data_IF_506536226755
#
_entry.id   IF_506536226755
#
_cell.length_a   1.000
_cell.length_b   1.000
_cell.length_c   1.000
_cell.angle_alpha   90.00
_cell.angle_beta   90.00
_cell.angle_gamma   90.00
#
_symmetry.space_group_name_H-M   'P 1'
#
loop_
_entity.id
_entity.type
_entity.pdbx_description
1 polymer ?
#
# COMPACT_ATOMS: atom_id res chain seq x y z
N UNK A 1 26.40 -57.84 40.29
CA UNK A 1 25.65 -58.35 41.67
C UNK A 1 24.20 -56.74 41.37
N UNK A 2 23.05 -57.30 41.08
CA UNK A 2 21.91 -56.55 40.60
C UNK A 2 21.08 -56.74 42.11
N UNK A 3 20.17 -56.52 42.83
CA UNK A 3 18.96 -56.60 43.34
C UNK A 3 17.88 -56.15 42.49
N UNK A 4 16.75 -57.12 42.27
CA UNK A 4 15.27 -56.99 42.02
C UNK A 4 14.35 -56.85 42.78
N UNK A 5 13.19 -56.59 42.45
CA UNK A 5 11.95 -55.57 42.85
C UNK A 5 11.34 -56.16 44.03
N UNK A 6 10.78 -54.80 44.93
CA UNK A 6 9.77 -55.39 45.81
C UNK A 6 8.32 -54.23 44.89
N UNK A 7 7.14 -55.42 45.51
CA UNK A 7 5.80 -55.76 44.94
C UNK A 7 4.91 -54.76 45.11
N UNK A 8 4.06 -54.28 44.60
CA UNK A 8 2.59 -54.12 44.54
C UNK A 8 1.66 -54.17 45.47
N UNK A 9 0.95 -53.53 46.20
CA UNK A 9 -0.02 -53.60 47.43
C UNK A 9 -1.47 -52.83 46.89
N UNK A 10 -2.14 -53.15 46.35
CA UNK A 10 -3.73 -52.16 45.89
C UNK A 10 -4.96 -53.26 46.77
N UNK A 11 -5.60 -51.98 47.59
CA UNK A 11 -7.20 -52.11 48.05
C UNK A 11 -7.70 -51.05 48.42
N UNK A 12 -8.17 -50.17 48.01
CA UNK A 12 -9.66 -50.35 48.42
C UNK A 12 -10.39 -49.84 49.87
N UNK A 13 -11.42 -48.85 50.13
CA UNK A 13 -12.68 -48.81 49.46
C UNK A 13 -12.84 -47.31 50.31
N UNK A 14 -14.31 -46.51 49.74
CA UNK A 14 -15.39 -45.82 50.57
C UNK A 14 -15.66 -44.39 50.00
N UNK A 15 -16.29 -44.12 49.36
CA UNK A 15 -17.70 -43.90 49.35
C UNK A 15 -17.84 -42.62 50.06
N UNK A 16 -18.92 -42.06 49.32
CA UNK A 16 -19.68 -40.41 49.68
C UNK A 16 -19.41 -39.23 50.12
N UNK A 17 -19.64 -38.24 48.97
CA UNK A 17 -20.91 -37.43 48.89
C UNK A 17 -20.82 -36.18 47.99
N UNK A 18 -21.29 -36.51 46.85
CA UNK A 18 -22.05 -35.57 45.76
C UNK A 18 -22.59 -34.30 46.74
N UNK A 19 -22.01 -33.06 46.19
CA UNK A 19 -23.02 -32.25 46.38
C UNK A 19 -23.45 -30.95 44.65
N UNK A 20 -24.06 -30.83 43.95
CA UNK A 20 -24.83 -29.52 43.69
C UNK A 20 -23.73 -29.17 42.41
N UNK A 21 -24.58 -29.27 41.14
CA UNK A 21 -24.23 -28.77 40.05
C UNK A 21 -24.96 -27.87 40.05
N UNK A 22 -24.46 -26.34 40.01
CA UNK A 22 -25.28 -25.17 39.53
C UNK A 22 -25.99 -25.11 38.24
N UNK A 23 -26.84 -24.97 38.06
CA UNK A 23 -27.71 -24.53 36.32
C UNK A 23 -26.80 -23.24 35.80
N UNK A 24 -26.22 -22.84 35.26
CA UNK A 24 -25.61 -22.03 34.32
C UNK A 24 -26.81 -22.75 32.85
N UNK A 25 -27.05 -21.35 32.85
CA UNK A 25 -28.00 -20.69 31.61
C UNK A 25 -27.03 -20.98 30.13
N UNK A 26 -27.56 -22.18 29.47
CA UNK A 26 -26.79 -22.17 28.02
C UNK A 26 -26.73 -21.13 27.71
N UNK A 27 -25.73 -20.18 27.72
CA UNK A 27 -25.37 -18.98 26.57
C UNK A 27 -24.87 -19.43 25.21
N UNK A 28 -25.72 -18.68 24.29
CA UNK A 28 -25.48 -19.30 23.15
C UNK A 28 -23.76 -19.53 22.45
N UNK A 29 -23.55 -20.16 21.86
CA UNK A 29 -21.85 -20.34 21.46
C UNK A 29 -21.66 -19.60 20.43
N UNK A 30 -22.70 -18.93 20.21
CA UNK A 30 -21.76 -17.71 19.31
C UNK A 30 -20.91 -17.20 19.75
N UNK A 31 -21.22 -16.55 21.15
CA UNK A 31 -20.28 -15.62 22.02
C UNK A 31 -19.23 -16.10 22.74
N UNK A 32 -18.79 -17.28 22.55
CA UNK A 32 -17.62 -18.23 22.86
C UNK A 32 -16.72 -18.43 22.08
N UNK A 33 -16.78 -17.54 20.71
CA UNK A 33 -16.07 -17.86 19.96
C UNK A 33 -15.04 -16.48 19.42
N UNK A 34 -15.81 -15.54 19.82
CA UNK A 34 -15.59 -13.73 20.09
C UNK A 34 -14.60 -13.34 21.31
N UNK A 35 -15.17 -14.18 22.31
CA UNK A 35 -14.81 -13.72 23.54
C UNK A 35 -13.19 -13.21 23.93
N UNK A 36 -12.29 -14.16 22.97
CA UNK A 36 -10.43 -14.45 22.97
C UNK A 36 -10.29 -12.94 22.98
N UNK A 37 -11.21 -12.85 21.38
CA UNK A 37 -10.74 -12.08 20.39
C UNK A 37 -10.85 -10.65 20.98
N UNK A 38 -11.94 -10.16 21.79
CA UNK A 38 -12.11 -9.14 22.20
C UNK A 38 -11.89 -8.51 23.73
N UNK A 39 -11.01 -9.95 23.59
CA UNK A 39 -9.93 -9.52 25.33
C UNK A 39 -8.30 -9.48 24.56
N UNK A 40 -8.40 -10.11 23.55
CA UNK A 40 -6.45 -9.76 23.14
C UNK A 40 -6.81 -8.27 22.19
N UNK A 41 -7.90 -7.66 21.52
CA UNK A 41 -8.22 -6.47 20.94
C UNK A 41 -7.85 -5.61 21.98
N UNK A 42 -8.74 -5.61 23.21
CA UNK A 42 -8.70 -4.55 24.68
C UNK A 42 -7.46 -4.87 24.45
N UNK A 43 -6.81 -5.74 25.19
CA UNK A 43 -5.55 -5.61 25.54
C UNK A 43 -4.30 -4.69 25.04
N UNK A 44 -4.48 -5.36 23.39
CA UNK A 44 -3.74 -4.63 22.68
C UNK A 44 -4.09 -3.12 22.54
N UNK A 45 -5.33 -2.91 21.94
CA UNK A 45 -5.72 -1.45 23.06
C UNK A 45 -5.24 -0.54 24.36
N UNK A 46 -5.40 -1.54 25.24
CA UNK A 46 -4.45 -0.63 26.78
C UNK A 46 -3.19 -0.74 26.97
N UNK A 47 -2.36 -1.73 26.39
CA UNK A 47 -0.94 -1.47 26.10
C UNK A 47 -0.58 -0.72 24.59
N UNK A 48 -1.68 0.33 24.19
CA UNK A 48 -1.38 1.03 22.74
C UNK A 48 -1.65 2.55 24.01
N UNK A 49 -2.25 3.04 24.49
CA UNK A 49 -2.48 3.79 25.43
C UNK A 49 -1.28 5.00 25.88
N UNK A 50 -0.35 4.26 26.08
CA UNK A 50 1.23 4.92 26.54
C UNK A 50 1.66 5.35 25.15
N UNK A 51 1.57 4.49 24.14
CA UNK A 51 2.39 5.26 23.25
C UNK A 51 2.02 5.88 22.85
N UNK A 52 0.67 5.90 22.35
CA UNK A 52 -0.13 7.32 21.53
C UNK A 52 0.46 8.32 21.57
N UNK A 53 0.82 8.93 22.60
CA UNK A 53 1.56 10.28 22.97
C UNK A 53 2.39 11.12 22.20
N UNK A 54 3.60 9.94 21.78
CA UNK A 54 4.61 10.44 20.93
C UNK A 54 3.89 9.52 19.48
N UNK A 55 3.02 8.96 19.15
CA UNK A 55 2.51 8.53 18.05
C UNK A 55 1.57 9.68 17.14
N UNK A 56 1.18 10.43 18.23
CA UNK A 56 0.72 11.53 16.94
C UNK A 56 0.89 11.95 15.72
N UNK A 57 2.15 11.73 15.47
CA UNK A 57 2.52 12.15 14.26
C UNK A 57 3.06 11.06 13.15
N UNK A 58 3.43 10.44 13.64
CA UNK A 58 3.81 9.30 12.52
C UNK A 58 3.07 8.42 11.61
N UNK A 59 2.51 9.09 10.69
CA UNK A 59 1.34 8.87 9.85
C UNK A 59 1.97 7.14 9.30
N UNK A 60 2.98 6.87 8.89
CA UNK A 60 3.06 5.52 8.99
C UNK A 60 3.16 4.42 9.53
N UNK A 61 3.61 4.56 11.00
CA UNK A 61 3.02 3.43 12.38
C UNK A 61 1.08 3.50 12.12
N UNK A 62 0.87 4.33 12.19
CA UNK A 62 -0.50 4.33 12.01
C UNK A 62 -1.18 3.48 10.64
N UNK A 63 -0.68 3.82 9.65
CA UNK A 63 -0.71 3.44 8.08
C UNK A 63 -0.54 1.73 8.26
N UNK A 64 0.85 1.09 8.97
CA UNK A 64 1.35 0.15 9.22
C UNK A 64 0.63 -0.60 10.15
N UNK A 65 -0.23 0.02 11.13
CA UNK A 65 -0.91 -0.69 12.23
C UNK A 65 -2.75 -0.83 11.42
N UNK A 66 -2.68 0.49 10.47
CA UNK A 66 -4.09 0.16 9.90
C UNK A 66 -4.26 -1.56 8.77
N UNK A 67 -3.27 -1.37 8.18
CA UNK A 67 -2.67 -2.59 7.00
C UNK A 67 -2.44 -3.60 8.06
N UNK A 68 -2.39 -3.78 9.14
CA UNK A 68 -2.00 -4.86 10.03
C UNK A 68 -3.29 -5.40 10.69
N UNK A 69 -4.67 -4.31 11.12
CA UNK A 69 -4.94 -4.41 12.30
C UNK A 69 -6.53 -4.36 11.79
N UNK A 70 -7.07 -3.40 10.70
CA UNK A 70 -8.05 -3.18 10.58
C UNK A 70 -8.32 -3.80 8.94
N UNK A 71 -9.52 -4.85 8.97
CA UNK A 71 -10.57 -5.61 7.79
C UNK A 71 -10.96 -4.47 6.87
N UNK A 72 -11.15 -3.03 7.64
CA UNK A 72 -11.86 -2.19 7.06
C UNK A 72 -10.88 -1.70 6.03
N UNK A 73 -9.90 -1.41 6.53
CA UNK A 73 -8.71 -0.76 5.89
C UNK A 73 -8.09 -1.10 4.53
N UNK A 74 -8.26 -2.66 4.43
CA UNK A 74 -8.57 -3.29 3.04
C UNK A 74 -9.79 -3.27 2.36
N UNK A 75 -10.96 -3.30 2.94
CA UNK A 75 -12.37 -3.30 2.20
C UNK A 75 -11.84 -1.96 1.44
N UNK A 76 -11.35 -0.61 0.91
CA UNK A 76 -11.76 -0.20 0.01
C UNK A 76 -10.60 0.14 -1.17
N UNK A 77 -9.59 -0.46 -0.87
CA UNK A 77 -8.43 -1.30 -2.23
C UNK A 77 -9.13 -2.07 -2.61
N UNK A 78 -9.64 -3.35 -1.87
CA UNK A 78 -10.23 -4.70 -2.34
C UNK A 78 -11.46 -4.30 -3.25
N UNK A 79 -12.31 -3.23 -2.96
CA UNK A 79 -13.61 -3.00 -3.55
C UNK A 79 -12.64 -2.50 -4.68
N UNK A 80 -11.65 -1.16 -5.02
CA UNK A 80 -11.09 -0.76 -6.00
C UNK A 80 -10.86 -1.52 -6.47
N UNK A 81 -9.77 -2.90 -6.03
CA UNK A 81 -9.22 -3.96 -7.10
C UNK A 81 -10.53 -4.82 -7.49
N UNK A 82 -11.13 -4.94 -7.05
CA UNK A 82 -12.64 -5.86 -7.60
C UNK A 82 -13.41 -5.18 -8.43
N UNK A 83 -13.25 -4.13 -8.53
CA UNK A 83 -14.08 -3.23 -9.53
C UNK A 83 -12.91 -3.12 -10.67
N UNK A 84 -11.93 -2.57 -10.71
CA UNK A 84 -10.94 -2.93 -11.49
C UNK A 84 -11.07 -4.11 -12.58
N UNK A 85 -10.90 -5.17 -11.58
CA UNK A 85 -10.70 -6.76 -12.72
C UNK A 85 -12.13 -6.87 -12.93
N UNK A 86 -13.51 -6.12 -12.55
CA UNK A 86 -14.32 -6.38 -13.00
C UNK A 86 -14.81 -5.90 -14.64
N UNK A 87 -14.18 -4.93 -14.27
CA UNK A 87 -14.19 -3.61 -15.49
C UNK A 87 -13.44 -4.24 -16.40
N UNK A 88 -12.06 -4.55 -16.54
CA UNK A 88 -11.13 -5.68 -17.34
C UNK A 88 -12.18 -6.66 -17.85
N UNK A 89 -12.96 -7.30 -17.01
CA UNK A 89 -13.57 -8.86 -17.33
C UNK A 89 -14.50 -8.50 -18.17
N UNK A 90 -15.12 -7.15 -18.13
CA UNK A 90 -16.59 -6.96 -18.86
C UNK A 90 -16.00 -6.08 -20.31
N UNK A 91 -15.09 -5.73 -20.09
CA UNK A 91 -14.98 -5.06 -20.80
C UNK A 91 -13.50 -5.98 -22.22
N UNK A 92 -13.37 -6.78 -21.97
CA UNK A 92 -12.34 -7.36 -22.58
C UNK A 92 -10.91 -7.02 -22.29
N UNK A 93 -10.94 -6.38 -21.78
CA UNK A 93 -9.67 -6.06 -21.03
C UNK A 93 -8.98 -4.55 -21.97
N UNK A 94 -10.36 -3.96 -22.36
CA UNK A 94 -9.98 -2.52 -23.55
C UNK A 94 -10.16 -1.31 -22.54
N UNK A 95 -10.93 -1.31 -21.56
CA UNK A 95 -10.84 -0.28 -20.51
C UNK A 95 -11.13 -0.68 -19.19
N UNK A 96 -10.45 0.63 -18.15
CA UNK A 96 -10.56 0.49 -17.17
C UNK A 96 -11.29 0.85 -15.82
N UNK A 97 -11.59 0.51 -15.02
CA UNK A 97 -12.62 0.70 -14.31
C UNK A 97 -12.71 2.66 -13.95
N UNK A 98 -11.81 3.22 -14.08
CA UNK A 98 -11.28 4.49 -14.25
C UNK A 98 -11.95 5.19 -15.33
N UNK A 99 -11.16 4.66 -16.60
CA UNK A 99 -11.41 4.35 -17.57
C UNK A 99 -13.21 4.88 -18.41
N UNK A 100 -13.72 3.41 -17.59
CA UNK A 100 -15.58 3.80 -17.32
C UNK A 100 -15.53 4.74 -16.91
N UNK A 101 -15.68 5.13 -15.40
CA UNK A 101 -16.13 6.19 -14.56
C UNK A 101 -15.78 7.47 -15.79
N UNK A 102 -14.76 7.65 -15.99
CA UNK A 102 -14.49 8.84 -16.75
C UNK A 102 -14.98 9.74 -17.92
N UNK A 103 -15.50 7.98 -18.93
CA UNK A 103 -15.14 7.83 -20.47
C UNK A 103 -14.38 8.43 -20.99
N UNK A 104 -13.31 7.64 -20.45
CA UNK A 104 -12.12 7.83 -21.10
C UNK A 104 -11.00 8.57 -21.29
N UNK A 105 -11.47 9.35 -20.04
CA UNK A 105 -10.24 10.94 -20.08
C UNK A 105 -9.21 10.59 -19.58
N UNK A 106 -9.66 9.33 -18.41
CA UNK A 106 -8.47 9.04 -17.61
C UNK A 106 -7.90 7.19 -17.86
N UNK A 107 -6.75 7.20 -17.78
CA UNK A 107 -6.10 6.35 -18.10
C UNK A 107 -6.93 5.43 -19.59
N UNK A 108 -7.06 6.21 -20.56
CA UNK A 108 -7.08 6.05 -21.85
C UNK A 108 -6.53 4.77 -22.17
N UNK A 109 -6.65 3.30 -22.30
CA UNK A 109 -5.92 2.46 -23.22
C UNK A 109 -5.42 1.91 -24.20
N UNK A 110 -6.28 2.51 -25.13
CA UNK A 110 -5.74 3.05 -26.26
C UNK A 110 -4.86 3.97 -26.93
N UNK A 111 -4.26 4.53 -26.17
CA UNK A 111 -3.16 5.81 -26.13
C UNK A 111 -1.72 4.85 -26.19
N UNK A 112 -0.82 5.06 -27.17
CA UNK A 112 0.39 4.82 -27.02
C UNK A 112 0.57 4.30 -25.81
N UNK A 113 0.48 4.28 -24.59
CA UNK A 113 1.07 3.74 -23.04
C UNK A 113 -0.01 2.89 -22.95
N UNK A 114 -1.25 2.70 -23.63
CA UNK A 114 -1.93 2.04 -23.05
C UNK A 114 -1.53 0.59 -22.63
N UNK A 115 -0.99 -0.11 -23.66
CA UNK A 115 -0.60 -1.55 -23.27
C UNK A 115 0.37 -1.81 -22.02
N UNK A 116 0.96 -0.76 -21.55
CA UNK A 116 2.39 -0.59 -20.06
C UNK A 116 1.07 -0.73 -19.05
N UNK A 117 -0.07 0.55 -18.90
CA UNK A 117 -0.53 1.01 -18.01
C UNK A 117 -1.71 -0.07 -18.27
N UNK A 118 -2.04 -1.11 -18.82
CA UNK A 118 -2.94 -2.48 -18.81
C UNK A 118 -1.89 -3.37 -18.30
N UNK A 119 -0.77 -3.47 -18.55
CA UNK A 119 0.24 -4.30 -17.77
C UNK A 119 0.19 -4.31 -16.25
N UNK A 120 0.80 -2.65 -15.89
CA UNK A 120 1.13 -1.93 -14.89
C UNK A 120 -0.51 -2.15 -14.01
N UNK A 121 -1.88 -1.82 -14.78
CA UNK A 121 -3.03 -1.76 -14.03
C UNK A 121 -2.87 -3.35 -13.10
N UNK A 122 -3.13 -4.30 -13.97
CA UNK A 122 -3.46 -5.72 -13.99
C UNK A 122 -2.35 -6.44 -13.14
N UNK A 123 -0.96 -5.77 -12.94
CA UNK A 123 -0.25 -7.07 -12.15
C UNK A 123 0.21 -5.80 -10.92
N UNK A 124 -0.38 -5.07 -10.52
CA UNK A 124 -0.69 -4.23 -9.17
C UNK A 124 -1.71 -4.73 -8.74
N UNK A 125 -2.51 -5.20 -9.37
CA UNK A 125 -3.91 -5.07 -8.71
C UNK A 125 -4.19 -6.81 -7.99
N UNK A 126 -3.41 -7.48 -9.43
CA UNK A 126 -2.99 -8.59 -8.61
C UNK A 126 -2.26 -8.66 -7.48
N UNK A 127 -1.08 -8.10 -7.47
CA UNK A 127 -0.10 -7.95 -6.28
C UNK A 127 -0.45 -7.44 -5.22
N UNK A 128 -1.35 -6.46 -5.24
CA UNK A 128 -2.40 -5.90 -4.40
C UNK A 128 -3.19 -6.70 -3.54
N UNK A 129 -3.70 -8.36 -4.40
CA UNK A 129 -4.73 -9.02 -4.00
C UNK A 129 -4.29 -9.84 -3.39
N UNK A 130 -2.80 -10.43 -3.41
CA UNK A 130 -2.24 -11.19 -3.01
C UNK A 130 -1.86 -10.64 -1.95
N UNK A 131 -0.89 -9.29 -1.74
CA UNK A 131 -0.99 -8.96 -0.51
C UNK A 131 -1.65 -9.09 0.80
N UNK A 132 -3.07 -8.60 0.13
CA UNK A 132 -3.79 -8.56 1.00
C UNK A 132 -4.19 -10.61 1.22
N UNK A 133 -3.96 -11.42 0.77
CA UNK A 133 -4.19 -13.01 0.84
C UNK A 133 -2.91 -13.10 1.52
N UNK A 134 -1.68 -12.35 1.76
CA UNK A 134 -0.31 -12.46 2.90
C UNK A 134 -0.80 -11.77 4.01
N UNK A 135 -1.33 -10.52 4.49
CA UNK A 135 -1.47 -10.30 5.66
C UNK A 135 -3.02 -10.84 6.64
N UNK A 136 -4.10 -11.14 5.39
CA UNK A 136 -5.09 -11.14 6.19
C UNK A 136 -5.20 -12.92 6.50
N UNK A 137 -4.57 -13.66 5.49
CA UNK A 137 -5.11 -15.10 5.77
C UNK A 137 -3.62 -15.57 6.68
N UNK A 138 -3.69 -15.10 7.72
CA UNK A 138 -2.72 -15.58 8.84
C UNK A 138 -2.31 -16.83 9.24
N UNK A 139 -3.97 -17.81 9.27
CA UNK A 139 -3.97 -19.21 9.80
C UNK A 139 -3.48 -19.78 8.80
N UNK A 140 -2.68 -19.67 7.02
CA UNK A 140 -2.44 -19.98 6.26
C UNK A 140 -0.84 -20.23 5.78
N UNK A 141 -0.46 -19.56 7.39
CA UNK A 141 1.47 -19.54 7.38
C UNK A 141 1.48 -20.75 8.09
N UNK A 142 0.78 -21.61 8.53
CA UNK A 142 0.60 -22.49 9.07
C UNK A 142 -0.06 -23.97 8.90
N UNK A 143 0.78 -25.10 8.84
CA UNK A 143 0.08 -26.07 8.51
C UNK A 143 -0.23 -27.08 6.87
N UNK A 144 -0.72 -27.67 6.55
CA UNK A 144 -0.44 -27.91 4.92
C UNK A 144 -1.13 -27.20 3.81
N UNK A 145 -1.49 -25.77 4.70
CA UNK A 145 -1.29 -24.58 3.36
C UNK A 145 -0.23 -23.82 3.76
N UNK A 146 0.63 -24.07 4.75
CA UNK A 146 2.12 -23.00 4.57
C UNK A 146 2.53 -22.80 3.21
N UNK A 147 2.49 -24.10 2.14
CA UNK A 147 3.79 -23.75 0.70
C UNK A 147 2.79 -22.86 0.18
N UNK A 148 1.19 -23.21 0.46
CA UNK A 148 0.70 -22.29 -0.87
C UNK A 148 0.41 -20.96 -0.65
N UNK A 149 0.93 -20.13 1.00
CA UNK A 149 0.69 -19.15 1.21
C UNK A 149 1.89 -18.43 0.85
N UNK A 150 3.50 -19.03 0.89
CA UNK A 150 4.23 -19.21 0.67
C UNK A 150 4.75 -19.03 -0.77
N UNK A 151 4.41 -19.82 -1.80
CA UNK A 151 4.03 -19.49 -2.85
C UNK A 151 3.60 -18.31 -3.67
N UNK A 152 2.21 -17.94 -2.98
CA UNK A 152 1.65 -16.58 -3.67
C UNK A 152 2.76 -15.46 -2.97
N UNK A 153 3.68 -15.64 -2.11
CA UNK A 153 3.89 -14.79 -1.36
C UNK A 153 5.01 -14.37 -2.09
N UNK A 154 5.70 -15.34 -2.73
CA UNK A 154 6.88 -15.24 -3.94
C UNK A 154 6.12 -14.64 -5.78
N UNK A 155 4.96 -15.15 -5.69
CA UNK A 155 4.26 -14.68 -6.67
C UNK A 155 4.01 -13.29 -6.77
N UNK A 156 3.88 -12.89 -5.34
CA UNK A 156 3.64 -11.02 -4.85
C UNK A 156 5.21 -10.55 -5.26
N UNK A 157 5.86 -10.82 -4.99
CA UNK A 157 7.60 -10.23 -5.15
C UNK A 157 7.86 -10.56 -6.66
N UNK A 158 7.92 -11.81 -6.81
CA UNK A 158 7.88 -11.70 -8.42
C UNK A 158 7.18 -10.80 -9.68
N UNK A 159 5.82 -10.44 -9.40
CA UNK A 159 4.97 -9.51 -10.13
C UNK A 159 5.58 -7.72 -9.97
N UNK A 160 5.71 -7.80 -8.67
CA UNK A 160 6.31 -6.33 -8.22
C UNK A 160 7.61 -6.32 -9.02
N UNK A 161 9.00 -6.94 -8.69
CA UNK A 161 10.02 -7.14 -9.25
C UNK A 161 10.05 -7.07 -10.73
N UNK A 162 9.27 -7.34 -11.35
CA UNK A 162 8.86 -8.00 -12.89
C UNK A 162 8.46 -7.35 -13.33
N UNK A 163 7.30 -6.50 -13.42
CA UNK A 163 6.25 -5.99 -13.96
C UNK A 163 5.83 -4.68 -13.40
N UNK A 164 5.08 -4.93 -11.68
CA UNK A 164 4.23 -4.14 -11.28
C UNK A 164 5.06 -2.62 -11.33
N UNK A 165 6.35 -2.49 -10.81
CA UNK A 165 7.63 -1.58 -10.34
C UNK A 165 7.84 -1.16 -11.13
N UNK A 166 8.73 -1.89 -12.46
CA UNK A 166 9.14 -1.36 -13.54
C UNK A 166 7.92 -0.27 -14.25
N UNK A 167 7.23 -1.01 -14.40
CA UNK A 167 6.58 0.10 -14.64
C UNK A 167 5.52 0.91 -14.36
N UNK A 168 5.93 1.03 -12.79
CA UNK A 168 5.38 1.55 -11.97
C UNK A 168 6.29 3.37 -12.50
N UNK A 169 7.44 3.03 -12.09
CA UNK A 169 8.64 3.68 -12.08
C UNK A 169 8.32 4.44 -14.32
N UNK A 170 8.36 3.70 -15.05
CA UNK A 170 8.40 3.96 -16.47
C UNK A 170 7.21 4.87 -16.30
N UNK A 171 6.01 4.34 -16.01
CA UNK A 171 4.76 5.38 -16.21
C UNK A 171 5.26 6.76 -15.32
N UNK A 172 5.70 6.65 -14.32
CA UNK A 172 6.13 8.17 -13.52
C UNK A 172 6.88 9.11 -14.22
N UNK A 173 7.84 8.45 -15.03
CA UNK A 173 8.38 9.30 -16.22
C UNK A 173 7.85 10.36 -17.31
N UNK A 174 7.00 8.59 -17.91
CA UNK A 174 5.77 9.32 -18.76
C UNK A 174 4.72 9.96 -19.03
N UNK A 175 4.46 10.26 -17.43
CA UNK A 175 3.09 10.88 -17.42
C UNK A 175 2.88 11.99 -17.97
N UNK A 176 2.28 12.19 -18.89
CA UNK A 176 1.61 13.46 -19.78
C UNK A 176 1.30 14.50 -18.91
N UNK A 177 1.87 15.97 -19.29
CA UNK A 177 1.47 17.37 -18.80
C UNK A 177 0.14 17.84 -18.44
N UNK A 178 -0.81 17.19 -19.79
CA UNK A 178 -2.55 17.27 -19.93
C UNK A 178 -2.35 18.44 -20.77
N UNK A 179 -3.80 19.02 -20.90
CA UNK A 179 -4.34 19.89 -21.61
C UNK A 179 -4.09 20.97 -20.87
N UNK A 180 -3.85 21.39 -19.42
CA UNK A 180 -3.10 22.98 -18.76
C UNK A 180 -2.17 23.11 -18.97
N UNK A 181 -0.91 22.37 -19.70
CA UNK A 181 0.41 22.27 -19.59
C UNK A 181 1.10 21.89 -18.26
N UNK A 182 0.59 21.48 -17.33
CA UNK A 182 0.62 21.79 -16.13
C UNK A 182 2.31 20.75 -15.23
N UNK A 183 3.19 21.19 -16.06
CA UNK A 183 4.55 20.72 -16.53
C UNK A 183 4.91 21.13 -14.80
N UNK A 184 4.65 21.91 -14.15
CA UNK A 184 5.51 21.90 -12.32
C UNK A 184 5.07 20.76 -11.55
N UNK A 185 3.47 20.72 -12.09
CA UNK A 185 2.61 19.85 -10.70
C UNK A 185 3.09 18.21 -11.18
N UNK A 186 2.82 17.96 -12.81
CA UNK A 186 3.01 16.73 -13.26
C UNK A 186 4.79 16.13 -13.42
N UNK A 187 5.67 17.54 -12.91
CA UNK A 187 7.51 16.91 -12.49
C UNK A 187 7.21 16.41 -10.83
N UNK A 188 6.08 17.72 -10.05
CA UNK A 188 6.34 17.12 -8.67
C UNK A 188 5.54 15.65 -8.37
N UNK A 189 4.40 14.86 -9.51
CA UNK A 189 4.14 14.05 -9.76
C UNK A 189 4.85 12.80 -9.36
N UNK A 190 5.66 12.75 -10.65
CA UNK A 190 6.36 12.28 -11.21
C UNK A 190 7.96 11.50 -10.15
N UNK A 191 8.39 13.02 -9.70
CA UNK A 191 9.15 12.46 -8.74
C UNK A 191 8.97 11.71 -7.41
N UNK A 192 7.60 12.36 -7.17
CA UNK A 192 6.63 11.50 -5.89
C UNK A 192 6.82 10.17 -5.95
N UNK A 193 5.97 9.79 -7.59
CA UNK A 193 5.56 8.41 -7.56
C UNK A 193 6.85 7.66 -8.10
N UNK A 194 8.18 8.22 -8.52
CA UNK A 194 9.58 7.57 -8.62
C UNK A 194 9.77 7.18 -7.41
N UNK A 195 10.09 7.79 -6.48
CA UNK A 195 10.08 7.86 -5.04
C UNK A 195 9.21 6.61 -4.23
N UNK A 196 8.25 6.47 -4.48
CA UNK A 196 7.21 5.49 -3.37
C UNK A 196 7.90 4.58 -4.19
N UNK A 197 8.09 4.29 -5.11
CA UNK A 197 8.38 3.00 -6.30
C UNK A 197 9.56 2.57 -5.47
N UNK A 198 10.94 3.63 -5.63
CA UNK A 198 12.00 3.05 -4.93
C UNK A 198 11.95 2.30 -3.55
N UNK A 199 11.37 3.10 -2.79
CA UNK A 199 11.05 2.54 -1.18
C UNK A 199 10.16 1.04 -1.38
N UNK A 200 9.34 1.73 -2.23
CA UNK A 200 8.86 -0.05 -2.08
C UNK A 200 9.44 -1.66 -2.40
N UNK A 201 10.28 -1.03 -3.95
CA UNK A 201 11.60 -1.81 -4.28
C UNK A 201 12.37 -2.25 -2.91
N UNK A 202 12.80 -1.25 -2.17
CA UNK A 202 14.10 -1.06 -1.14
C UNK A 202 13.45 -2.21 0.11
N UNK A 203 12.19 -1.80 0.45
CA UNK A 203 11.31 -3.08 1.20
C UNK A 203 10.76 -4.39 1.08
N UNK A 204 10.56 -4.21 -0.31
CA UNK A 204 10.32 -5.81 -0.28
C UNK A 204 11.43 -6.16 -0.42
N UNK A 205 12.68 -5.99 -1.19
CA UNK A 205 13.81 -6.53 -0.58
C UNK A 205 14.39 -6.39 0.18
N UNK A 206 14.45 -5.86 0.71
CA UNK A 206 14.50 -6.08 2.90
C UNK A 206 13.84 -7.10 3.04
N UNK A 207 12.29 -6.86 3.34
CA UNK A 207 11.68 -8.19 3.34
C UNK A 207 11.67 -9.76 3.03
N UNK A 208 12.26 -9.61 1.40
CA UNK A 208 12.83 -11.07 1.05
C UNK A 208 13.98 -11.40 1.91
N UNK A 209 14.69 -10.51 1.61
CA UNK A 209 15.97 -10.94 2.45
C UNK A 209 16.65 -11.46 3.57
N UNK A 210 15.46 -10.29 4.36
CA UNK A 210 15.05 -11.09 5.77
C UNK A 210 14.17 -12.59 5.73
N UNK A 211 13.50 -12.89 4.89
CA UNK A 211 12.77 -14.42 4.82
C UNK A 211 13.94 -15.38 4.42
N UNK A 212 15.00 -15.05 3.62
CA UNK A 212 15.71 -15.90 2.95
C UNK A 212 17.09 -15.91 3.86
N UNK A 213 17.51 -15.18 4.77
CA UNK A 213 18.97 -15.20 5.36
C UNK A 213 18.55 -15.64 6.75
N UNK A 214 17.81 -15.30 7.49
CA UNK A 214 17.52 -15.28 8.76
C UNK A 214 16.90 -16.58 9.05
N UNK A 215 17.24 -17.48 10.00
CA UNK A 215 17.13 -18.47 11.20
C UNK A 215 15.08 -18.47 10.79
N UNK A 216 14.48 -19.07 10.81
CA UNK A 216 12.97 -19.10 10.77
C UNK A 216 12.54 -19.11 12.27
N UNK A 217 11.93 -18.10 12.92
CA UNK A 217 11.44 -17.80 13.89
C UNK A 217 10.66 -16.40 14.25
N UNK A 218 10.12 -16.36 15.59
CA UNK A 218 9.23 -15.30 15.86
C UNK A 218 9.49 -13.68 15.10
N UNK A 219 10.86 -13.78 15.70
CA UNK A 219 11.82 -11.99 15.72
C UNK A 219 11.93 -11.58 13.67
N UNK A 220 12.16 -12.87 13.21
CA UNK A 220 12.15 -13.01 11.97
C UNK A 220 11.01 -12.44 11.02
N UNK A 221 10.05 -13.24 11.85
CA UNK A 221 8.21 -12.94 11.00
C UNK A 221 7.78 -12.07 11.37
N UNK A 222 8.47 -11.35 12.35
CA UNK A 222 7.90 -9.74 12.78
C UNK A 222 9.19 -8.93 12.27
N UNK A 223 10.16 -8.75 11.94
CA UNK A 223 11.12 -7.60 11.22
C UNK A 223 10.27 -8.29 9.32
N UNK A 224 10.51 -9.45 8.97
CA UNK A 224 9.59 -9.90 7.64
C UNK A 224 8.74 -8.82 7.46
N UNK A 225 7.46 -9.13 8.37
CA UNK A 225 6.12 -8.16 7.91
C UNK A 225 6.28 -6.73 8.16
N UNK A 226 7.18 -6.29 9.04
CA UNK A 226 7.08 -4.64 9.17
C UNK A 226 7.78 -4.40 8.13
N UNK A 227 8.84 -4.74 7.27
CA UNK A 227 9.34 -4.79 5.96
C UNK A 227 8.58 -4.57 4.60
N UNK A 228 8.15 -5.85 4.71
CA UNK A 228 6.76 -6.04 3.84
C UNK A 228 6.06 -4.98 3.95
N UNK A 229 5.44 -4.96 4.90
CA UNK A 229 4.07 -3.84 5.06
C UNK A 229 4.77 -2.67 4.67
N UNK A 230 6.09 -1.93 5.07
CA UNK A 230 6.33 -0.72 4.71
C UNK A 230 6.14 -0.60 3.06
N UNK A 231 6.81 -1.72 2.69
CA UNK A 231 6.56 -1.71 0.94
C UNK A 231 5.48 -1.30 0.36
N UNK A 232 4.41 -2.70 1.23
CA UNK A 232 2.66 -2.26 0.79
C UNK A 232 2.06 -0.75 0.69
N UNK A 233 2.52 -0.02 2.40
CA UNK A 233 2.12 0.96 2.38
C UNK A 233 2.42 2.08 0.93
N UNK A 234 3.86 2.08 0.59
CA UNK A 234 4.13 2.88 -0.25
C UNK A 234 3.68 2.59 -1.31
N UNK A 235 3.16 1.03 -2.11
CA UNK A 235 2.08 0.97 -3.19
C UNK A 235 0.86 0.97 -3.21
N UNK A 236 0.73 1.42 -1.67
CA UNK A 236 -0.82 1.57 -1.21
C UNK A 236 -1.36 3.32 -1.46
N UNK A 237 -0.48 3.92 -1.29
CA UNK A 237 -0.73 5.45 -1.37
C UNK A 237 -1.14 5.98 -2.32
N UNK A 238 -1.25 5.46 -3.95
CA UNK A 238 -2.05 5.70 -4.70
C UNK A 238 -3.61 5.48 -4.71
N UNK A 239 -4.01 4.47 -3.97
CA UNK A 239 -5.32 3.99 -3.83
C UNK A 239 -6.09 5.03 -3.02
N UNK A 240 -5.41 5.52 -1.85
CA UNK A 240 -6.00 6.66 -1.28
C UNK A 240 -6.11 8.27 -2.75
N UNK A 241 -4.67 8.21 -3.19
CA UNK A 241 -5.17 9.39 -4.05
C UNK A 241 -6.08 9.12 -5.48
N UNK A 242 -6.13 7.68 -5.60
CA UNK A 242 -6.89 7.70 -6.51
C UNK A 242 -8.51 7.76 -5.88
N UNK A 243 -8.93 7.67 -4.76
CA UNK A 243 -10.03 7.69 -3.94
C UNK A 243 -10.34 9.32 -4.53
N UNK A 244 -9.33 9.85 -3.50
CA UNK A 244 -9.39 11.49 -3.78
C UNK A 244 -10.01 12.35 -4.90
N UNK A 245 -8.99 11.38 -6.24
CA UNK A 245 -9.39 11.89 -7.96
C UNK A 245 -10.77 11.40 -8.12
N UNK A 246 -11.52 10.03 -7.82
CA UNK A 246 -12.95 10.01 -7.78
C UNK A 246 -13.86 11.28 -7.47
N UNK A 247 -13.32 11.75 -6.24
CA UNK A 247 -14.76 12.89 -5.69
C UNK A 247 -14.28 14.11 -6.32
N UNK A 248 -12.96 14.57 -6.76
CA UNK A 248 -12.57 15.76 -7.68
C UNK A 248 -13.27 15.77 -8.72
N UNK A 249 -13.24 14.52 -9.64
CA UNK A 249 -13.54 14.09 -10.87
C UNK A 249 -15.07 14.68 -10.60
N UNK A 250 -15.63 13.74 -9.73
CA UNK A 250 -17.22 13.64 -9.40
C UNK A 250 -17.77 15.26 -9.19
N UNK A 251 -16.84 15.74 -8.53
CA UNK A 251 -17.15 17.49 -8.04
C UNK A 251 -17.15 17.87 -9.65
N UNK A 252 -16.11 18.14 -10.38
CA UNK A 252 -15.96 18.56 -11.71
C UNK A 252 -17.30 18.34 -12.56
N UNK A 253 -17.43 17.02 -13.13
CA UNK A 253 -18.49 16.47 -13.62
C UNK A 253 -19.75 17.61 -12.93
N UNK A 254 -20.37 17.44 -11.26
CA UNK A 254 -21.66 18.41 -11.36
C UNK A 254 -21.27 19.74 -11.39
N UNK A 255 -20.42 20.29 -11.02
CA UNK A 255 -19.60 21.53 -11.55
C UNK A 255 -20.04 21.81 -13.54
N UNK A 256 -19.75 21.09 -14.19
CA UNK A 256 -20.17 21.51 -15.66
C UNK A 256 -21.77 21.06 -16.00
N UNK A 257 -22.43 20.01 -15.47
CA UNK A 257 -23.50 19.65 -15.34
C UNK A 257 -24.73 20.88 -14.99
N UNK A 258 -24.02 21.28 -13.49
CA UNK A 258 -25.21 22.07 -13.29
C UNK A 258 -24.99 23.73 -14.02
N UNK A 259 -24.00 24.42 -14.43
CA UNK A 259 -23.55 25.35 -15.47
C UNK A 259 -24.18 25.10 -16.62
N UNK A 260 -24.73 23.90 -17.36
CA UNK A 260 -25.36 23.57 -18.67
C UNK A 260 -26.34 23.52 -18.68
N UNK A 261 -26.89 22.97 -17.17
CA UNK A 261 -28.71 23.24 -17.56
C UNK A 261 -28.68 24.27 -16.52
N UNK A 262 -28.38 25.11 -16.08
CA UNK A 262 -28.52 26.61 -15.48
C UNK A 262 -29.16 27.54 -16.78
N UNK A 263 -30.03 28.39 -16.94
CA UNK A 263 -30.77 29.23 -17.47
C UNK A 263 -29.28 29.77 -18.20
N UNK A 264 -29.60 30.45 -19.95
CA UNK A 264 -29.22 30.78 -20.70
C UNK A 264 -28.67 32.24 -20.39
N UNK A 265 -28.65 32.98 -19.45
CA UNK A 265 -28.40 34.40 -18.72
C UNK A 265 -27.32 33.85 -17.57
N UNK A 266 -27.31 32.58 -17.14
CA UNK A 266 -25.93 32.34 -16.12
C UNK A 266 -24.53 32.72 -16.95
N UNK A 267 -24.08 33.24 -18.09
CA UNK A 267 -22.89 33.92 -18.87
C UNK A 267 -21.75 33.10 -17.81
N UNK A 268 -21.60 34.12 -17.12
CA UNK A 268 -20.98 34.17 -15.59
C UNK A 268 -20.35 32.81 -14.78
N UNK A 269 -21.68 32.02 -14.17
CA UNK A 269 -21.55 30.89 -13.53
C UNK A 269 -20.70 30.30 -14.61
N UNK A 270 -21.19 30.05 -16.11
CA UNK A 270 -20.71 29.12 -17.03
C UNK A 270 -19.26 29.90 -16.82
N UNK A 271 -18.67 31.03 -16.95
CA UNK A 271 -17.27 31.01 -16.97
C UNK A 271 -16.48 30.38 -15.83
N UNK A 272 -17.25 31.05 -14.69
CA UNK A 272 -16.78 30.49 -13.57
C UNK A 272 -16.48 29.09 -13.88
N UNK A 273 -17.18 27.82 -13.83
CA UNK A 273 -17.62 26.67 -14.01
C UNK A 273 -16.59 25.86 -14.54
N UNK A 274 -16.29 26.44 -16.10
CA UNK A 274 -15.25 26.33 -17.10
C UNK A 274 -13.77 26.49 -16.37
N UNK A 275 -13.60 27.57 -16.24
CA UNK A 275 -12.72 27.85 -15.16
C UNK A 275 -11.97 27.54 -13.92
N UNK A 276 -12.98 26.89 -13.16
CA UNK A 276 -12.70 25.42 -12.32
C UNK A 276 -12.42 24.21 -12.56
N UNK A 277 -13.54 23.71 -13.96
CA UNK A 277 -13.67 22.56 -14.70
C UNK A 277 -12.04 22.45 -14.83
N UNK A 278 -11.43 23.50 -16.02
CA UNK A 278 -9.75 23.65 -16.67
C UNK A 278 -9.14 23.99 -15.68
N UNK A 279 -8.73 24.17 -14.58
CA UNK A 279 -7.96 25.00 -13.89
C UNK A 279 -7.88 23.76 -12.07
N UNK A 280 -8.46 24.08 -11.25
CA UNK A 280 -7.85 23.96 -10.02
C UNK A 280 -8.31 21.88 -10.07
N UNK A 281 -9.61 21.97 -10.97
CA UNK A 281 -10.48 20.37 -11.20
C UNK A 281 -9.57 19.78 -12.17
N UNK A 282 -8.77 20.15 -12.90
CA UNK A 282 -8.26 19.76 -13.88
C UNK A 282 -7.48 17.82 -13.07
N UNK A 283 -8.00 17.28 -14.31
CA UNK A 283 -7.51 15.93 -13.72
C UNK A 283 -5.65 15.82 -13.47
N UNK A 284 -4.87 16.80 -14.05
CA UNK A 284 -3.41 16.20 -13.93
C UNK A 284 -3.16 17.47 -12.65
N UNK A 285 -3.78 18.06 -12.70
CA UNK A 285 -3.48 19.57 -11.47
C UNK A 285 -3.98 18.53 -10.43
N UNK A 286 -4.89 17.60 -10.10
CA UNK A 286 -5.59 17.08 -9.23
C UNK A 286 -5.06 15.68 -8.69
N UNK A 287 -4.46 14.85 -9.71
CA UNK A 287 -3.70 14.12 -9.55
C UNK A 287 -2.24 14.31 -9.41
N UNK A 288 -1.64 15.48 -9.30
CA UNK A 288 -0.37 16.23 -9.02
C UNK A 288 -0.67 16.73 -7.41
N UNK A 289 -1.58 17.31 -7.21
CA UNK A 289 -2.26 17.94 -5.65
C UNK A 289 -2.04 16.96 -5.05
N UNK A 290 -2.99 15.93 -5.26
CA UNK A 290 -3.15 14.56 -4.14
C UNK A 290 -2.27 14.14 -4.18
N UNK A 291 -0.84 13.79 -4.79
CA UNK A 291 0.38 13.16 -4.95
C UNK A 291 0.83 14.11 -3.96
N UNK A 292 1.16 15.26 -4.02
CA UNK A 292 2.35 16.46 -3.77
C UNK A 292 1.87 16.14 -1.84
N UNK A 293 0.36 15.98 -1.74
CA UNK A 293 0.28 15.92 -0.18
C UNK A 293 1.25 14.36 0.18
N UNK A 294 1.22 13.66 -0.30
CA UNK A 294 1.77 12.11 0.11
C UNK A 294 3.39 12.76 -0.17
N UNK A 295 3.66 13.14 -1.40
CA UNK A 295 5.41 13.79 -1.48
C UNK A 295 5.72 15.20 -0.69
N UNK A 296 5.14 15.44 0.29
CA UNK A 296 5.50 16.27 1.12
C UNK A 296 5.88 15.72 2.18
N UNK A 297 5.18 14.74 2.36
CA UNK A 297 5.59 14.39 3.73
C UNK A 297 6.75 12.51 3.20
N UNK A 298 7.06 12.48 2.03
CA UNK A 298 7.67 11.14 1.20
C UNK A 298 9.36 12.68 0.47
N UNK A 299 9.12 13.84 1.19
CA UNK A 299 10.14 14.66 0.66
C UNK A 299 11.01 14.95 1.90
N UNK A 300 10.37 14.71 3.31
CA UNK A 300 10.80 14.73 4.75
C UNK A 300 11.51 13.63 4.86
N UNK A 301 11.80 12.54 4.06
CA UNK A 301 13.19 11.33 3.72
C UNK A 301 13.94 11.19 2.59
N UNK A 302 14.77 12.85 2.89
CA UNK A 302 15.97 13.07 2.11
C UNK A 302 16.88 11.89 2.53
N UNK A 303 17.22 11.65 3.25
CA UNK A 303 18.19 10.60 4.28
C UNK A 303 17.92 9.28 3.63
N UNK A 304 16.47 8.61 3.42
CA UNK A 304 16.67 7.97 2.74
C UNK A 304 15.37 6.83 3.76
N UNK A 305 15.53 5.16 3.56
CA UNK A 305 14.79 4.39 3.98
C UNK A 305 15.04 3.88 5.17
N UNK A 306 16.67 4.07 5.88
CA UNK A 306 17.23 3.96 7.27
C UNK A 306 17.10 5.12 8.10
N UNK A 307 16.71 6.25 7.39
CA UNK A 307 16.48 7.70 8.59
C UNK A 307 16.02 7.37 9.46
N UNK A 308 16.52 7.85 10.53
CA UNK A 308 15.74 8.15 11.81
C UNK A 308 13.85 8.27 11.96
N UNK A 309 13.39 8.71 10.81
CA UNK A 309 11.47 9.13 10.10
C UNK A 309 11.47 7.54 10.47
N UNK A 310 11.92 7.06 9.70
CA UNK A 310 11.65 5.52 9.39
C UNK A 310 12.05 4.15 10.38
N UNK A 311 13.50 4.54 11.18
CA UNK A 311 13.18 3.94 12.12
C UNK A 311 12.30 3.84 13.70
N UNK A 312 11.73 5.39 13.36
CA UNK A 312 11.16 5.34 14.40
C UNK A 312 9.91 4.88 13.79
N UNK A 313 9.12 5.34 12.80
CA UNK A 313 7.75 4.84 12.15
C UNK A 313 7.24 3.30 12.14
N UNK A 314 8.93 2.42 11.63
CA UNK A 314 8.50 0.92 12.15
C UNK A 314 8.88 0.70 13.20
N UNK A 315 8.95 1.41 14.29
CA UNK A 315 9.01 0.96 15.55
C UNK A 315 10.37 0.17 16.06
N UNK A 316 11.26 0.52 15.28
CA UNK A 316 12.45 -0.43 15.16
C UNK A 316 13.10 -0.24 16.26
N UNK A 317 13.57 -0.99 17.05
CA UNK A 317 14.63 -0.75 18.29
C UNK A 317 16.32 -0.99 17.31
N UNK A 318 17.06 -0.16 18.01
CA UNK A 318 18.37 0.07 17.58
C UNK A 318 19.02 -1.25 16.85
N UNK A 319 19.10 -2.15 17.52
CA UNK A 319 19.40 -3.61 17.11
C UNK A 319 18.44 -4.50 16.24
N UNK A 320 17.00 -4.32 15.98
CA UNK A 320 16.13 -4.57 15.07
C UNK A 320 16.57 -3.52 13.91
N UNK A 321 16.78 -2.61 14.23
CA UNK A 321 17.56 -1.77 12.69
C UNK A 321 18.61 -1.80 12.16
N UNK A 322 19.42 -1.96 12.94
CA UNK A 322 20.72 -2.88 12.36
C UNK A 322 20.47 -3.75 11.85
N UNK A 323 19.69 -4.78 12.05
CA UNK A 323 19.47 -6.54 11.83
C UNK A 323 18.86 -6.19 9.91
N UNK A 324 17.90 -4.89 10.05
CA UNK A 324 16.83 -5.07 9.10
C UNK A 324 18.01 -4.35 7.35
N UNK A 325 18.48 -2.90 8.27
CA UNK A 325 19.54 -2.77 7.47
C UNK A 325 21.32 -2.50 7.09
N UNK A 326 21.62 -3.47 7.90
CA UNK A 326 22.71 -3.91 7.94
C UNK A 326 23.86 -3.18 9.03
N UNK A 327 23.48 -1.90 9.55
CA UNK A 327 24.06 -1.14 10.52
C UNK A 327 22.80 -0.16 11.28
N UNK A 328 23.17 0.69 12.01
CA UNK A 328 22.42 1.79 12.88
C UNK A 328 22.20 2.90 12.09
N UNK A 329 22.73 3.21 11.14
CA UNK A 329 22.18 4.76 10.66
C UNK A 329 23.25 4.76 9.35
N UNK A 330 22.54 5.71 8.55
CA UNK A 330 22.92 5.38 7.04
C UNK A 330 24.36 6.10 6.73
N UNK A 331 25.30 5.50 6.23
CA UNK A 331 26.61 6.29 5.86
C UNK A 331 26.71 7.18 4.63
N UNK A 332 27.69 7.84 4.89
CA UNK A 332 27.60 9.48 3.94
C UNK A 332 27.29 9.24 2.76
N UNK A 333 28.28 7.89 2.48
CA UNK A 333 27.85 7.60 0.36
C UNK A 333 26.41 7.31 0.04
N UNK A 334 25.90 6.58 1.24
CA UNK A 334 24.75 6.20 1.37
C UNK A 334 23.25 7.71 1.49
N UNK A 335 23.82 8.47 2.25
CA UNK A 335 22.97 10.43 2.44
C UNK A 335 23.76 10.33 0.91
N UNK A 336 24.44 10.15 0.38
CA UNK A 336 25.08 11.77 -0.77
C UNK A 336 23.84 10.77 -2.06
N UNK A 337 23.88 9.51 -1.93
CA UNK A 337 23.11 9.03 -2.96
C UNK A 337 21.56 8.89 -2.57
N UNK A 338 21.07 9.21 -1.35
CA UNK A 338 19.62 9.43 -1.17
C UNK A 338 19.76 10.56 -1.82
N UNK A 339 20.15 11.81 -1.14
CA UNK A 339 19.82 12.96 -1.13
C UNK A 339 20.27 13.94 -2.92
N UNK A 340 20.70 12.80 -3.41
CA UNK A 340 21.52 12.87 -4.74
C UNK A 340 20.33 12.62 -5.90
N UNK A 341 19.58 11.38 -5.68
CA UNK A 341 18.11 10.78 -6.18
C UNK A 341 17.16 11.89 -7.02
N UNK A 342 16.95 12.84 -5.96
CA UNK A 342 15.78 14.10 -6.36
C UNK A 342 16.26 14.63 -7.58
N UNK A 343 17.71 14.81 -7.60
CA UNK A 343 18.30 15.68 -8.65
C UNK A 343 18.31 14.53 -10.36
N UNK A 344 18.65 13.50 -9.69
CA UNK A 344 18.67 12.26 -11.02
C UNK A 344 16.82 11.95 -11.93
N UNK A 345 16.18 11.94 -10.18
CA UNK A 345 14.46 12.16 -10.72
C UNK A 345 14.39 13.41 -11.64
N UNK A 346 14.63 14.47 -11.58
CA UNK A 346 14.01 15.72 -12.45
C UNK A 346 15.41 15.30 -13.42
N UNK A 347 16.10 15.23 -13.41
CA UNK A 347 17.14 15.07 -14.77
C UNK A 347 16.04 13.90 -15.72
N UNK A 348 16.30 13.00 -15.20
CA UNK A 348 15.22 11.75 -16.47
C UNK A 348 14.10 12.41 -16.13
N UNK A 349 13.09 12.96 -15.45
CA UNK A 349 12.30 13.77 -16.07
C UNK A 349 12.25 14.74 -17.12
N UNK A 350 13.25 15.57 -16.57
CA UNK A 350 13.44 17.03 -17.51
C UNK A 350 14.24 16.37 -19.36
N UNK A 351 14.73 15.44 -19.12
CA UNK A 351 15.27 14.70 -20.45
C UNK A 351 13.89 13.74 -21.11
N UNK A 352 13.27 13.14 -20.63
CA UNK A 352 12.12 12.43 -21.31
C UNK A 352 11.23 13.83 -22.03
N UNK A 353 11.07 14.89 -21.13
CA UNK A 353 9.87 16.08 -21.94
C UNK A 353 10.83 16.96 -22.53
N UNK A 354 12.30 16.86 -22.73
CA UNK A 354 13.08 17.66 -23.68
C UNK A 354 12.97 19.28 -22.87
N UNK A 355 13.49 19.17 -21.66
CA UNK A 355 13.50 19.81 -20.78
C UNK A 355 12.16 20.97 -20.21
N UNK A 356 10.69 20.13 -20.40
CA UNK A 356 9.91 20.37 -20.06
C UNK A 356 9.34 21.06 -20.89
N UNK A 357 9.31 21.17 -21.88
CA UNK A 357 9.40 21.84 -23.27
C UNK A 357 8.20 20.98 -24.20
N UNK A 358 7.93 19.52 -24.07
CA UNK A 358 6.80 18.65 -24.75
C UNK A 358 6.21 17.97 -23.74
N UNK A 359 5.60 16.97 -24.16
CA UNK A 359 5.04 16.12 -23.31
C UNK A 359 5.58 14.99 -23.93
N UNK A 360 6.17 13.84 -22.81
CA UNK A 360 6.99 12.62 -23.12
C UNK A 360 6.54 11.88 -23.93
N UNK A 361 6.87 11.48 -25.33
CA UNK A 361 6.37 10.48 -25.79
C UNK A 361 7.76 9.20 -26.08
N UNK A 362 7.00 8.16 -25.79
CA UNK A 362 8.02 7.08 -25.68
C UNK A 362 8.52 6.60 -27.59
N UNK A 363 7.31 6.95 -28.37
CA UNK A 363 8.01 6.40 -29.77
C UNK A 363 9.33 7.40 -30.51
N UNK A 364 9.10 8.62 -29.73
CA UNK A 364 10.28 9.96 -30.56
C UNK A 364 11.72 9.65 -29.85
N UNK A 365 11.27 8.59 -28.55
CA UNK A 365 13.13 7.90 -28.23
C UNK A 365 13.31 6.34 -27.99
N UNK A 366 12.55 6.47 -29.59
CA UNK A 366 12.96 4.94 -30.40
C UNK A 366 13.37 3.87 -28.98
N UNK A 367 12.33 3.54 -27.81
CA UNK A 367 12.06 3.12 -27.38
C UNK A 367 10.45 1.62 -27.76
N UNK A 368 10.45 2.10 -28.72
CA UNK A 368 9.34 0.70 -29.19
C UNK A 368 9.31 0.77 -30.54
#
# INVERSE_FOLDING_TARGET
MAPTPATIGANNDAIDDDPAVPDEPIKSTAWCFWAPFAREAESELEQLKPRKAMANLNWISLLADMLAGTRVFWLAPGLFVAAQLAAFAWTGGEESFFGMVTGGVVESLSLDTGAIMRWHMFSASAMWALGAVQFLARRWRQGAWAPLHRGLGRLFLGLWFAVAGPSAFYLSLYSGTGPSNAQVAMTAFSVVSMETTVLAFYYFWKGWRVAVRRRLGAETWRLHKKAMGAGLVFTMTILFQRFCQLILIACRKAVVVLAEAGPGSWTRVRWVAEALASGPLDHNVNLALSTCWFGAALLLLLDGPRSRFFVLALELDPKTAEELFGDEGPGAWELGLWRGRLLLYLAMRGYVTKCWTIDPNPKQMGLF
#
